data_IF_376879006975
#
_entry.id   IF_376879006975
#
_cell.length_a   1.000
_cell.length_b   1.000
_cell.length_c   1.000
_cell.angle_alpha   90.00
_cell.angle_beta   90.00
_cell.angle_gamma   90.00
#
_symmetry.space_group_name_H-M   'P 1'
#
loop_
_entity.id
_entity.type
_entity.pdbx_description
1 polymer ?
#
# COMPACT_ATOMS: atom_id res chain seq x y z
N UNK A 1 14.01 3.10 41.57
CA UNK A 1 12.40 3.15 40.65
C UNK A 1 12.74 1.64 40.32
N UNK A 2 11.41 1.47 40.13
CA UNK A 2 10.60 -0.09 39.22
C UNK A 2 11.29 0.18 38.46
N UNK A 3 11.98 -0.54 36.93
CA UNK A 3 11.45 -0.37 35.67
C UNK A 3 10.07 -0.21 35.50
N UNK A 4 9.91 0.90 34.61
CA UNK A 4 8.26 0.95 33.80
C UNK A 4 8.32 -0.44 33.22
N UNK A 5 6.92 -0.65 33.66
CA UNK A 5 6.34 -1.65 33.30
C UNK A 5 6.06 -1.73 31.83
N UNK A 6 6.37 -2.40 30.88
CA UNK A 6 6.68 -2.58 28.83
C UNK A 6 5.35 -2.92 28.89
N UNK A 7 4.06 -2.28 28.30
CA UNK A 7 3.04 -2.04 27.99
C UNK A 7 2.72 -3.49 27.34
N UNK A 8 1.36 -4.43 27.42
CA UNK A 8 1.18 -5.83 26.52
C UNK A 8 1.28 -5.51 25.07
N UNK A 9 1.29 -4.30 24.74
CA UNK A 9 1.34 -4.97 23.09
C UNK A 9 2.37 -4.91 22.86
N UNK A 10 3.27 -5.19 23.04
CA UNK A 10 4.49 -5.73 21.93
C UNK A 10 4.21 -6.55 20.77
N UNK A 11 3.06 -7.34 20.73
CA UNK A 11 3.52 -8.46 20.29
C UNK A 11 2.92 -8.44 18.83
N UNK A 12 1.92 -7.80 18.73
CA UNK A 12 1.76 -6.80 17.16
C UNK A 12 2.52 -6.09 16.47
N UNK A 13 3.20 -5.55 17.03
CA UNK A 13 4.03 -4.47 16.77
C UNK A 13 5.57 -4.85 16.37
N UNK A 14 5.52 -6.28 16.43
CA UNK A 14 6.90 -6.94 15.78
C UNK A 14 6.45 -8.13 14.87
N UNK A 15 5.22 -7.94 13.56
CA UNK A 15 4.46 -8.95 13.00
C UNK A 15 5.72 -8.59 11.86
N UNK A 16 6.81 -9.75 11.95
CA UNK A 16 7.70 -9.51 10.69
C UNK A 16 6.83 -9.38 9.01
N UNK A 17 7.55 -9.02 7.92
CA UNK A 17 6.70 -8.45 6.86
C UNK A 17 5.94 -10.19 6.41
N UNK A 18 6.71 -10.74 6.48
CA UNK A 18 6.28 -12.12 5.78
C UNK A 18 4.86 -12.52 7.18
N UNK A 19 4.59 -12.48 8.33
CA UNK A 19 3.51 -13.10 8.82
C UNK A 19 2.39 -11.84 9.05
N UNK A 20 2.87 -10.30 8.48
CA UNK A 20 1.68 -9.84 8.16
C UNK A 20 0.87 -10.19 6.40
N UNK A 21 1.94 -10.55 5.61
CA UNK A 21 1.86 -11.29 4.09
C UNK A 21 1.01 -12.49 4.25
N UNK A 22 1.27 -13.35 5.23
CA UNK A 22 0.50 -14.73 5.44
C UNK A 22 -1.00 -14.48 6.43
N UNK A 23 -0.95 -13.38 7.23
CA UNK A 23 -1.87 -13.26 7.44
C UNK A 23 -2.63 -12.67 6.21
N UNK A 24 -2.43 -11.57 5.62
CA UNK A 24 -3.15 -11.16 4.66
C UNK A 24 -4.01 -12.40 3.57
N UNK A 25 -2.78 -12.92 3.42
CA UNK A 25 -3.34 -14.18 2.28
C UNK A 25 -4.51 -15.16 2.92
N UNK A 26 -4.20 -15.36 3.98
CA UNK A 26 -4.95 -16.26 4.63
C UNK A 26 -6.51 -15.29 4.98
N UNK A 27 -6.50 -13.88 4.92
CA UNK A 27 -7.76 -13.35 4.89
C UNK A 27 -8.41 -13.33 3.38
N UNK A 28 -7.75 -13.19 2.27
CA UNK A 28 -8.23 -13.20 0.96
C UNK A 28 -8.41 -14.74 1.10
N UNK A 29 -7.79 -15.83 1.51
CA UNK A 29 -8.05 -17.31 0.95
C UNK A 29 -10.16 -17.18 1.46
N UNK A 30 -10.36 -16.95 2.77
CA UNK A 30 -11.32 -16.86 3.58
C UNK A 30 -12.23 -16.15 3.34
N UNK A 31 -12.36 -15.05 2.36
CA UNK A 31 -12.69 -14.40 1.35
C UNK A 31 -13.16 -14.44 0.17
N UNK A 32 -11.91 -15.46 -0.71
CA UNK A 32 -12.28 -16.38 -1.57
C UNK A 32 -13.27 -17.48 -1.43
N UNK A 33 -13.44 -18.39 -0.13
CA UNK A 33 -14.14 -19.44 -0.07
C UNK A 33 -15.55 -18.92 0.04
N UNK A 34 -16.14 -17.56 1.20
CA UNK A 34 -17.16 -17.53 1.28
C UNK A 34 -17.71 -16.97 0.19
N UNK A 35 -17.17 -16.28 -1.15
CA UNK A 35 -17.16 -15.24 -2.53
C UNK A 35 -17.38 -16.27 -3.58
N UNK A 36 -16.62 -17.88 -3.69
CA UNK A 36 -16.94 -18.41 -4.68
C UNK A 36 -17.99 -19.16 -5.21
N UNK A 37 -19.11 -19.34 -4.64
CA UNK A 37 -20.63 -18.84 -5.04
C UNK A 37 -21.37 -18.45 -6.29
N UNK A 38 -20.36 -17.44 -6.40
CA UNK A 38 -20.87 -15.88 -7.05
C UNK A 38 -20.34 -16.59 -9.04
N UNK A 39 -21.22 -16.12 -9.52
CA UNK A 39 -21.19 -16.32 -11.10
C UNK A 39 -19.97 -15.90 -11.66
N UNK A 40 -19.30 -14.31 -10.99
CA UNK A 40 -19.04 -13.56 -11.89
C UNK A 40 -17.23 -13.64 -11.51
N UNK A 41 -16.44 -13.95 -12.09
CA UNK A 41 -15.11 -13.75 -11.98
C UNK A 41 -14.01 -12.95 -11.74
N UNK A 42 -15.21 -11.87 -11.99
CA UNK A 42 -14.39 -10.36 -11.97
C UNK A 42 -14.60 -10.27 -10.33
N UNK A 43 -15.54 -10.37 -10.14
CA UNK A 43 -16.19 -10.24 -8.78
C UNK A 43 -15.62 -10.38 -7.57
N UNK A 44 -15.76 -12.35 -7.66
CA UNK A 44 -14.89 -12.95 -6.76
C UNK A 44 -13.09 -12.55 -6.62
N UNK A 45 -12.90 -12.19 -7.67
CA UNK A 45 -11.44 -11.76 -7.97
C UNK A 45 -11.21 -10.29 -6.86
N UNK A 46 -12.30 -9.63 -7.33
CA UNK A 46 -11.93 -7.80 -6.48
C UNK A 46 -12.32 -7.92 -5.16
N UNK A 47 -13.32 -9.33 -4.85
CA UNK A 47 -13.76 -9.30 -3.24
C UNK A 47 -12.60 -9.74 -2.42
N UNK A 48 -11.86 -10.88 -3.21
CA UNK A 48 -10.59 -11.35 -2.48
C UNK A 48 -9.73 -10.76 -2.20
N UNK A 49 -9.37 -9.45 -3.30
CA UNK A 49 -8.33 -8.53 -3.14
C UNK A 49 -8.42 -7.89 -2.42
N UNK A 50 -9.42 -7.32 -2.03
CA UNK A 50 -9.89 -6.46 -0.96
C UNK A 50 -10.03 -6.79 0.33
N UNK A 51 -10.34 -7.82 0.72
CA UNK A 51 -9.87 -8.41 1.65
C UNK A 51 -8.58 -8.65 1.76
N UNK A 52 -8.23 -9.31 1.18
CA UNK A 52 -6.22 -9.34 1.36
C UNK A 52 -5.44 -8.03 1.35
N UNK A 53 -6.08 -6.94 0.81
CA UNK A 53 -5.13 -5.21 0.65
C UNK A 53 -5.91 -4.36 1.72
N UNK A 54 -7.08 -4.85 2.74
CA UNK A 54 -7.43 -4.35 3.60
C UNK A 54 -6.82 -4.66 4.73
N UNK A 55 -6.30 -6.13 5.16
CA UNK A 55 -5.58 -6.59 6.08
C UNK A 55 -4.16 -6.43 5.90
N UNK A 56 -3.62 -6.49 5.03
CA UNK A 56 -2.27 -5.75 4.55
C UNK A 56 -2.53 -4.29 5.31
N UNK A 57 -3.19 -3.20 4.72
CA UNK A 57 -3.09 -2.04 5.31
C UNK A 57 -3.44 -1.83 6.47
N UNK A 58 -4.32 -2.70 7.23
CA UNK A 58 -4.56 -2.37 8.41
C UNK A 58 -3.32 -3.24 9.38
N UNK A 59 -2.54 -4.31 8.85
CA UNK A 59 -1.32 -4.42 9.72
C UNK A 59 -0.04 -3.91 9.26
N UNK A 60 -0.07 -2.99 8.47
CA UNK A 60 1.23 -2.07 8.06
C UNK A 60 1.29 -0.63 8.56
N UNK A 61 -0.51 -0.23 8.68
CA UNK A 61 -0.96 1.34 9.79
C UNK A 61 -0.42 0.66 11.26
N UNK A 62 -1.42 -0.64 11.70
CA UNK A 62 -0.56 -0.77 13.13
C UNK A 62 0.90 -0.57 13.17
N UNK A 63 2.09 -1.26 12.79
CA UNK A 63 3.02 -1.01 12.47
C UNK A 63 3.35 0.47 12.12
N UNK A 64 3.40 0.92 11.58
CA UNK A 64 3.25 2.58 11.10
C UNK A 64 2.97 3.19 12.27
N UNK A 65 2.10 3.28 13.28
CA UNK A 65 1.77 4.36 14.04
C UNK A 65 2.30 3.75 15.62
N UNK A 66 3.17 2.51 15.45
CA UNK A 66 3.53 2.30 17.20
C UNK A 66 4.69 1.95 17.34
N UNK A 67 5.32 1.96 15.98
CA UNK A 67 7.16 1.70 15.79
C UNK A 67 7.91 3.22 16.49
N UNK A 68 8.68 2.72 17.39
CA UNK A 68 9.17 3.83 17.69
C UNK A 68 10.41 4.60 16.66
N UNK A 69 11.07 5.60 16.62
CA UNK A 69 11.81 5.72 15.15
C UNK A 69 13.77 4.60 15.43
N UNK A 70 13.33 4.66 16.92
CA UNK A 70 14.98 3.61 17.05
C UNK A 70 14.59 2.37 16.74
N UNK A 71 13.78 1.74 16.48
CA UNK A 71 13.33 0.79 16.10
C UNK A 71 13.14 0.33 14.71
N UNK A 72 13.11 1.25 14.10
CA UNK A 72 12.69 1.33 12.13
C UNK A 72 14.29 1.12 11.58
N UNK A 73 15.40 2.17 12.18
CA UNK A 73 16.45 1.61 12.44
C UNK A 73 17.16 0.33 12.23
N UNK A 74 16.98 -0.76 13.31
CA UNK A 74 17.21 -1.87 13.96
C UNK A 74 16.80 -2.74 12.80
N UNK A 75 15.27 -2.71 12.62
CA UNK A 75 14.50 -3.61 11.97
C UNK A 75 15.02 -3.71 10.40
N UNK A 76 15.66 -2.40 9.48
CA UNK A 76 15.71 -2.61 8.44
C UNK A 76 16.86 -3.13 7.79
N UNK A 77 17.71 -3.60 8.84
CA UNK A 77 19.03 -4.17 8.18
C UNK A 77 19.37 -5.13 8.10
N UNK A 78 18.14 -6.26 8.56
CA UNK A 78 18.52 -7.52 8.83
C UNK A 78 17.69 -8.90 7.71
N UNK A 79 16.76 -8.23 6.73
CA UNK A 79 16.25 -9.12 6.35
C UNK A 79 15.77 -7.83 4.66
N UNK A 80 16.86 -7.96 3.92
CA UNK A 80 16.66 -6.79 2.64
C UNK A 80 15.92 -8.01 1.03
N UNK A 81 16.51 -9.17 0.79
CA UNK A 81 16.09 -9.38 -0.35
C UNK A 81 14.29 -10.07 -0.22
N UNK A 82 13.98 -10.53 0.75
CA UNK A 82 12.56 -11.09 0.77
C UNK A 82 11.34 -9.64 0.84
N UNK A 83 11.65 -9.30 1.56
CA UNK A 83 11.05 -7.76 1.29
C UNK A 83 11.04 -7.00 0.30
N UNK A 84 11.95 -6.97 -0.60
CA UNK A 84 11.64 -6.62 -1.60
C UNK A 84 11.00 -7.16 -2.71
N UNK A 85 11.24 -8.72 -3.16
CA UNK A 85 10.02 -9.77 -3.12
C UNK A 85 8.35 -9.13 -3.12
N UNK A 86 8.32 -9.01 -1.72
CA UNK A 86 7.29 -8.77 -1.69
C UNK A 86 6.79 -7.62 -1.30
N UNK A 87 7.65 -6.59 -1.43
CA UNK A 87 7.35 -4.92 -2.35
C UNK A 87 6.25 -5.79 -3.57
N UNK A 88 7.69 -6.31 -4.66
CA UNK A 88 7.07 -6.56 -5.99
C UNK A 88 6.15 -7.30 -5.96
N UNK A 89 5.30 -8.23 -5.48
CA UNK A 89 4.63 -9.32 -5.54
C UNK A 89 3.56 -7.89 -5.11
N UNK A 90 3.08 -7.52 -4.08
CA UNK A 90 2.29 -6.53 -4.00
C UNK A 90 2.02 -5.65 -4.84
N UNK A 91 2.82 -5.05 -4.84
CA UNK A 91 3.17 -3.78 -6.26
C UNK A 91 2.43 -4.74 -7.48
N UNK A 92 2.64 -5.99 -8.18
CA UNK A 92 1.88 -6.78 -9.50
C UNK A 92 0.52 -7.40 -8.94
N UNK A 93 0.21 -7.86 -7.86
CA UNK A 93 -1.26 -7.84 -8.03
C UNK A 93 -1.95 -6.71 -7.83
N UNK A 94 -1.43 -5.53 -7.22
CA UNK A 94 -2.00 -3.88 -7.69
C UNK A 94 -2.29 -3.11 -8.57
N UNK A 95 -1.74 -3.73 -9.11
CA UNK A 95 -1.72 -3.74 -11.05
C UNK A 95 -2.56 -4.08 -12.17
N UNK A 96 -2.50 -5.46 -11.25
CA UNK A 96 -3.47 -6.66 -11.66
C UNK A 96 -4.90 -6.88 -11.41
N UNK A 97 -5.11 -5.63 -10.20
CA UNK A 97 -6.67 -5.92 -9.44
C UNK A 97 -7.20 -4.46 -10.42
N UNK A 98 -6.29 -3.52 -11.04
CA UNK A 98 -6.87 -2.62 -12.37
C UNK A 98 -7.34 -3.01 -13.64
N UNK A 99 -6.78 -4.53 -14.07
CA UNK A 99 -7.39 -5.21 -15.18
C UNK A 99 -8.46 -5.87 -14.54
N UNK A 100 -8.84 -6.75 -13.05
CA UNK A 100 -9.57 -7.19 -12.80
C UNK A 100 -11.17 -6.21 -12.90
N UNK A 101 -10.84 -4.64 -12.44
CA UNK A 101 -11.43 -3.62 -12.30
C UNK A 101 -12.11 -3.35 -13.79
N UNK A 102 -11.64 -3.42 -14.82
CA UNK A 102 -11.96 -3.43 -16.27
C UNK A 102 -12.45 -4.26 -16.89
N UNK A 103 -12.15 -5.59 -16.43
CA UNK A 103 -12.96 -7.02 -16.43
C UNK A 103 -14.37 -7.37 -16.30
N UNK A 104 -14.77 -6.63 -15.01
CA UNK A 104 -15.82 -6.62 -13.84
C UNK A 104 -17.07 -5.21 -14.58
N UNK A 105 -16.12 -4.53 -14.96
CA UNK A 105 -17.08 -3.18 -15.75
C UNK A 105 -17.83 -3.88 -17.22
N UNK A 106 -16.49 -4.76 -17.93
CA UNK A 106 -16.99 -4.85 -19.20
C UNK A 106 -18.25 -6.08 -18.98
N UNK A 107 -18.06 -6.61 -17.85
CA UNK A 107 -19.30 -8.18 -17.58
C UNK A 107 -20.66 -7.16 -17.18
N UNK A 108 -20.77 -5.46 -16.97
CA UNK A 108 -22.35 -4.96 -16.69
C UNK A 108 -23.41 -5.46 -17.78
N UNK A 109 -22.87 -5.60 -19.64
CA UNK A 109 -23.87 -5.65 -20.36
C UNK A 109 -24.63 -6.66 -20.42
N UNK A 110 -26.07 -6.15 -20.15
CA UNK A 110 -27.15 -6.96 -20.08
C UNK A 110 -27.26 -7.33 -18.51
N UNK A 111 -26.83 -7.04 -17.61
CA UNK A 111 -27.49 -6.66 -15.82
C UNK A 111 -28.04 -6.12 -15.42
N UNK A 112 -28.99 -6.27 -15.12
CA UNK A 112 -30.01 -5.42 -13.94
C UNK A 112 -29.39 -4.23 -13.07
N UNK A 113 -30.18 -2.96 -12.83
CA UNK A 113 -28.96 -1.92 -12.59
C UNK A 113 -28.69 -1.90 -11.52
N UNK A 114 -29.38 -2.57 -10.52
CA UNK A 114 -28.67 -2.60 -9.24
C UNK A 114 -27.60 -3.60 -8.95
N UNK A 115 -27.38 -4.88 -9.78
CA UNK A 115 -25.83 -5.48 -9.67
C UNK A 115 -25.40 -4.02 -10.76
N UNK A 116 -25.32 -3.97 -11.26
CA UNK A 116 -24.51 -2.50 -12.21
C UNK A 116 -23.96 -1.90 -11.15
N UNK A 117 -24.63 -1.02 -10.37
CA UNK A 117 -24.36 -0.22 -9.53
C UNK A 117 -23.34 -1.06 -8.42
N UNK A 118 -23.90 -2.43 -7.53
CA UNK A 118 -23.08 -2.51 -6.77
C UNK A 118 -21.57 -2.49 -7.57
N UNK A 119 -21.44 -3.37 -8.57
CA UNK A 119 -20.05 -3.47 -9.96
C UNK A 119 -19.51 -2.34 -9.55
N UNK A 120 -19.53 -1.29 -9.87
CA UNK A 120 -19.20 0.33 -9.63
C UNK A 120 -19.00 0.19 -8.59
N UNK A 121 -19.44 0.34 -7.49
CA UNK A 121 -19.06 0.36 -6.09
C UNK A 121 -17.76 -0.68 -5.37
N UNK A 122 -17.83 -1.45 -6.04
CA UNK A 122 -16.58 -2.40 -5.87
C UNK A 122 -15.52 -2.46 -6.69
N UNK A 123 -15.77 -1.72 -7.89
CA UNK A 123 -14.33 -1.20 -8.65
C UNK A 123 -14.10 0.15 -7.85
N UNK A 124 -14.71 0.97 -7.50
CA UNK A 124 -14.37 2.29 -6.31
C UNK A 124 -13.85 1.53 -5.57
N UNK A 125 -14.41 1.09 -5.02
CA UNK A 125 -13.60 0.49 -3.40
C UNK A 125 -11.83 -0.16 -3.70
N UNK A 126 -12.30 -0.92 -4.98
CA UNK A 126 -10.52 -1.57 -4.80
C UNK A 126 -9.79 -0.75 -4.97
N UNK A 127 -10.15 0.57 -6.30
CA UNK A 127 -9.36 1.02 -6.86
C UNK A 127 -8.46 2.02 -5.67
N UNK A 128 -9.68 2.45 -5.06
CA UNK A 128 -9.33 3.32 -4.02
C UNK A 128 -7.79 2.47 -2.60
N UNK A 129 -8.59 1.42 -2.56
CA UNK A 129 -7.69 0.18 -1.30
C UNK A 129 -6.53 -0.26 -1.98
N UNK A 130 -6.79 -0.37 -3.45
CA UNK A 130 -5.23 -0.83 -3.98
C UNK A 130 -4.38 0.62 -3.97
N UNK A 131 -4.34 1.58 -4.08
CA UNK A 131 -4.25 2.87 -4.10
C UNK A 131 -3.47 3.14 -3.23
N UNK A 132 -4.19 2.73 -1.42
CA UNK A 132 -3.52 3.32 -0.37
C UNK A 132 -2.80 2.01 0.21
N UNK A 133 -2.87 1.32 -0.54
CA UNK A 133 -2.14 -0.08 -0.05
C UNK A 133 -0.63 0.34 -1.12
N UNK A 134 -0.84 0.43 -2.26
CA UNK A 134 1.09 1.18 -3.58
C UNK A 134 1.28 2.11 -2.32
N UNK A 135 0.89 3.15 -1.72
CA UNK A 135 1.53 4.01 -0.79
C UNK A 135 2.20 3.86 0.52
N UNK A 136 1.47 2.83 1.34
CA UNK A 136 1.91 2.37 2.13
C UNK A 136 3.23 1.10 2.07
N UNK A 137 2.89 0.47 0.95
CA UNK A 137 4.42 0.06 0.73
C UNK A 137 5.40 0.52 0.66
N UNK A 138 4.88 1.66 -0.49
CA UNK A 138 6.34 2.56 -0.93
C UNK A 138 6.72 3.24 0.78
N UNK A 139 5.85 3.71 1.61
CA UNK A 139 6.24 4.47 2.88
C UNK A 139 7.37 3.24 3.67
N UNK A 140 6.93 1.68 3.16
CA UNK A 140 8.09 0.87 3.98
C UNK A 140 9.33 0.49 3.29
N UNK A 141 8.50 0.31 2.10
CA UNK A 141 10.33 0.23 1.19
C UNK A 141 11.27 1.97 1.85
N UNK A 142 10.82 3.16 1.23
CA UNK A 142 11.14 4.13 1.34
C UNK A 142 12.31 4.18 3.23
N UNK A 143 11.28 3.72 3.72
CA UNK A 143 11.94 3.71 5.54
C UNK A 143 13.48 2.60 5.35
N UNK A 144 13.00 1.96 4.59
CA UNK A 144 14.04 0.37 4.46
C UNK A 144 15.72 1.02 3.97
N UNK A 145 15.01 1.32 2.77
CA UNK A 145 16.49 2.09 1.68
C UNK A 145 17.45 3.03 2.99
N UNK A 146 16.41 4.15 3.61
CA UNK A 146 16.98 4.89 4.05
C UNK A 146 18.14 4.72 5.65
N UNK A 147 17.26 3.60 5.99
CA UNK A 147 17.75 2.87 6.92
C UNK A 147 18.78 2.03 6.53
N UNK A 148 18.78 1.44 5.27
CA UNK A 148 20.16 0.41 5.43
C UNK A 148 21.20 0.85 5.26
N UNK A 149 22.27 0.10 5.74
CA UNK A 149 23.20 0.47 5.96
C UNK A 149 24.71 0.15 4.92
N UNK A 150 25.46 1.01 4.38
CA UNK A 150 26.46 0.29 3.52
C UNK A 150 27.27 -0.27 4.13
N UNK A 151 27.71 -1.83 3.72
CA UNK A 151 28.43 -2.45 3.64
C UNK A 151 29.94 -2.08 4.21
N UNK A 152 30.27 -1.94 5.39
CA UNK A 152 31.84 -1.18 5.43
C UNK A 152 31.68 0.64 6.14
N UNK A 153 30.26 1.14 6.12
CA UNK A 153 30.02 2.55 6.73
C UNK A 153 29.14 2.01 8.15
N UNK A 154 29.23 2.71 9.22
CA UNK A 154 28.19 3.15 10.38
C UNK A 154 27.33 3.57 10.36
N UNK A 155 26.96 4.27 8.90
CA UNK A 155 25.96 5.53 8.70
C UNK A 155 24.69 4.78 7.95
N UNK A 156 23.84 5.21 8.10
CA UNK A 156 22.58 4.48 6.76
C UNK A 156 23.08 5.19 5.88
N UNK A 157 21.93 4.84 4.77
CA UNK A 157 22.30 5.36 3.26
C UNK A 157 21.95 6.40 2.99
N UNK A 158 20.65 7.26 4.20
CA UNK A 158 19.75 7.83 3.66
C UNK A 158 18.93 8.15 2.24
N UNK A 159 19.33 9.54 1.87
CA UNK A 159 18.65 9.88 0.75
C UNK A 159 17.63 10.87 0.54
N UNK A 160 16.97 10.95 1.57
CA UNK A 160 15.84 11.79 1.51
C UNK A 160 16.43 12.85 2.79
N UNK A 161 16.38 14.28 2.46
CA UNK A 161 16.68 14.91 3.19
C UNK A 161 15.12 16.05 3.90
N UNK A 162 14.71 15.53 5.19
CA UNK A 162 13.39 16.04 5.68
C UNK A 162 13.69 17.27 6.07
N UNK A 163 12.65 18.25 5.83
CA UNK A 163 12.87 19.59 6.35
C UNK A 163 13.13 19.51 8.24
N UNK A 164 13.84 20.83 8.29
CA UNK A 164 14.14 20.88 9.77
C UNK A 164 15.35 20.07 10.18
N UNK A 165 16.38 19.45 9.21
CA UNK A 165 17.56 18.92 9.50
C UNK A 165 17.23 17.05 10.26
N UNK A 166 15.94 17.18 9.97
CA UNK A 166 15.65 15.61 10.51
C UNK A 166 16.30 14.34 10.42
N UNK A 167 17.20 13.66 11.50
CA UNK A 167 18.34 12.38 10.93
C UNK A 167 17.56 11.86 11.33
N UNK A 168 16.52 10.97 12.06
CA UNK A 168 15.92 10.62 12.56
C UNK A 168 14.12 10.03 12.54
N UNK A 169 14.07 10.31 10.87
CA UNK A 169 12.88 10.35 10.19
C UNK A 169 11.92 8.99 10.63
N UNK A 170 10.70 9.05 11.18
CA UNK A 170 9.58 8.02 11.64
C UNK A 170 8.45 7.49 10.13
N UNK A 171 8.05 6.56 10.67
CA UNK A 171 7.25 6.03 9.24
C UNK A 171 6.30 7.23 9.33
N UNK A 172 5.89 8.07 9.63
CA UNK A 172 5.21 8.95 9.36
C UNK A 172 6.04 10.12 8.41
N UNK A 173 6.83 10.62 8.24
CA UNK A 173 7.67 11.10 7.17
C UNK A 173 7.94 10.23 6.01
N UNK A 174 7.78 9.14 6.10
CA UNK A 174 8.18 7.78 5.01
C UNK A 174 6.14 8.32 4.71
N UNK A 175 5.18 7.85 5.01
CA UNK A 175 4.27 7.87 4.63
C UNK A 175 3.98 9.63 3.96
N UNK A 176 4.17 10.57 4.74
CA UNK A 176 4.07 11.78 4.21
C UNK A 176 4.58 12.23 2.70
N UNK A 177 5.83 11.43 2.57
CA UNK A 177 6.42 11.49 1.53
C UNK A 177 5.94 10.30 0.36
N UNK A 178 5.75 9.52 0.78
CA UNK A 178 5.12 8.38 -0.31
C UNK A 178 3.61 8.78 -0.58
N UNK A 179 2.66 9.24 0.17
CA UNK A 179 1.53 9.90 -0.53
C UNK A 179 1.56 11.34 -1.10
N UNK A 180 2.15 11.78 -0.40
CA UNK A 180 2.53 13.22 -1.33
C UNK A 180 3.08 12.83 -2.93
N UNK A 181 3.85 12.21 -3.26
CA UNK A 181 4.14 11.36 -4.70
C UNK A 181 3.14 10.82 -4.91
N UNK A 182 2.38 10.16 -4.12
CA UNK A 182 0.83 9.57 -4.81
C UNK A 182 -0.47 10.75 -5.18
N UNK A 183 -0.71 11.49 -4.56
CA UNK A 183 -1.35 12.53 -4.84
C UNK A 183 -1.39 13.53 -5.47
N UNK A 184 -0.54 13.85 -5.39
CA UNK A 184 0.10 15.54 -6.24
C UNK A 184 0.96 15.50 -7.52
N UNK A 185 1.76 14.18 -7.22
CA UNK A 185 3.27 13.89 -8.24
C UNK A 185 3.91 14.97 -7.67
N UNK A 186 3.57 15.62 -6.92
CA UNK A 186 4.93 16.65 -6.59
C UNK A 186 6.57 16.30 -5.61
N UNK A 187 7.25 16.70 -5.96
CA UNK A 187 8.69 17.17 -4.82
C UNK A 187 8.26 17.43 -3.69
N UNK A 188 7.93 17.02 -2.37
CA UNK A 188 7.62 17.53 -1.39
C UNK A 188 8.52 18.31 -1.21
N UNK A 189 8.16 19.04 0.28
CA UNK A 189 9.53 19.44 0.63
C UNK A 189 10.64 18.67 1.08
N UNK A 190 10.66 17.24 1.21
CA UNK A 190 11.07 16.65 1.77
C UNK A 190 12.43 16.57 0.04
N UNK A 191 13.87 16.57 -0.28
CA UNK A 191 14.80 16.35 -1.06
C UNK A 191 15.29 15.03 -1.22
N UNK A 192 15.47 14.42 -2.31
CA UNK A 192 15.69 13.76 -3.04
C UNK A 192 17.59 13.46 -3.45
N UNK A 193 18.30 13.31 -2.53
CA UNK A 193 19.49 13.13 -2.53
C UNK A 193 20.40 12.02 -2.90
N UNK A 194 19.31 10.58 -2.91
CA UNK A 194 19.81 9.52 -3.52
C UNK A 194 19.48 8.88 -4.98
N UNK A 195 20.42 8.74 -5.55
CA UNK A 195 19.95 8.35 -7.16
C UNK A 195 19.06 6.94 -7.06
N UNK A 196 19.20 5.91 -6.18
CA UNK A 196 18.48 4.93 -5.82
C UNK A 196 17.06 5.26 -5.95
N UNK A 197 17.09 6.45 -4.71
CA UNK A 197 15.56 6.75 -3.97
C UNK A 197 14.71 7.52 -5.59
N UNK A 198 15.34 8.36 -6.40
CA UNK A 198 15.30 9.40 -7.06
C UNK A 198 14.44 8.25 -8.50
N UNK A 199 15.35 6.68 -8.73
CA UNK A 199 14.89 6.24 -9.67
C UNK A 199 13.50 5.14 -9.15
N UNK A 200 13.22 4.85 -8.08
CA UNK A 200 11.97 4.63 -6.95
C UNK A 200 11.01 5.58 -7.13
N UNK A 201 11.40 6.98 -6.72
CA UNK A 201 10.24 7.79 -6.37
C UNK A 201 9.46 8.03 -8.55
N UNK A 202 10.34 7.79 -9.29
CA UNK A 202 9.93 7.75 -10.93
C UNK A 202 8.71 6.70 -11.03
N UNK A 203 9.31 5.44 -10.47
CA UNK A 203 8.50 4.48 -10.40
C UNK A 203 7.67 4.48 -9.52
N UNK A 204 7.35 5.03 -8.98
CA UNK A 204 6.26 5.49 -8.23
C UNK A 204 5.02 6.33 -8.54
N UNK A 205 5.66 7.61 -8.86
CA UNK A 205 5.27 8.57 -9.47
C UNK A 205 4.06 7.67 -11.04
N UNK A 206 4.71 7.12 -11.27
CA UNK A 206 4.35 6.09 -12.74
C UNK A 206 3.07 5.64 -12.36
N UNK A 207 3.58 5.10 -11.39
CA UNK A 207 1.83 4.28 -10.72
C UNK A 207 0.88 4.52 -10.43
N UNK A 208 1.22 6.14 -9.66
CA UNK A 208 0.40 6.62 -9.16
C UNK A 208 -0.43 7.14 -10.19
N UNK A 209 0.34 7.87 -10.78
CA UNK A 209 -0.64 8.11 -12.17
C UNK A 209 -1.65 7.22 -12.95
N UNK A 210 -0.92 5.51 -12.97
CA UNK A 210 -1.98 5.25 -13.21
C UNK A 210 -3.27 4.54 -12.23
N UNK A 211 -3.09 4.90 -11.09
CA UNK A 211 -4.71 4.99 -10.00
C UNK A 211 -5.04 6.14 -10.00
N UNK A 212 -4.65 7.59 -10.25
CA UNK A 212 -5.20 8.39 -10.14
C UNK A 212 -6.23 8.55 -11.37
N UNK A 213 -5.75 7.85 -12.50
CA UNK A 213 -6.19 8.19 -13.73
C UNK A 213 -7.74 7.04 -13.82
N UNK A 214 -7.25 5.92 -13.03
CA UNK A 214 -8.33 4.99 -12.71
C UNK A 214 -9.55 5.41 -12.01
N UNK A 215 -9.12 6.23 -10.70
CA UNK A 215 -10.05 6.56 -9.82
C UNK A 215 -10.80 7.66 -10.38
N UNK A 216 -10.47 8.89 -11.32
CA UNK A 216 -11.38 9.64 -11.93
C UNK A 216 -12.22 9.07 -13.53
N UNK A 217 -11.69 8.11 -13.89
CA UNK A 217 -12.58 7.26 -14.38
C UNK A 217 -13.73 6.70 -14.10
N UNK A 218 -13.49 6.35 -12.81
CA UNK A 218 -14.78 5.52 -12.30
C UNK A 218 -15.28 6.32 -11.46
N UNK A 219 -14.79 7.65 -10.75
CA UNK A 219 -15.30 8.70 -10.21
C UNK A 219 -16.74 9.35 -11.40
N UNK A 220 -16.32 9.29 -12.80
CA UNK A 220 -17.14 10.04 -13.64
C UNK A 220 -18.31 8.83 -13.89
N UNK A 221 -17.74 8.00 -14.13
CA UNK A 221 -19.24 6.92 -14.56
C UNK A 221 -19.80 6.99 -13.16
N UNK A 222 -19.73 6.93 -11.52
CA UNK A 222 -20.87 6.98 -11.06
C UNK A 222 -21.45 8.23 -10.88
N UNK A 223 -21.12 9.55 -10.80
CA UNK A 223 -21.72 10.28 -11.23
C UNK A 223 -22.67 10.36 -12.59
N UNK A 224 -21.93 9.94 -13.55
CA UNK A 224 -23.31 9.81 -14.85
C UNK A 224 -24.20 8.97 -14.20
N UNK A 225 -24.09 7.72 -13.77
CA UNK A 225 -25.14 7.16 -13.67
C UNK A 225 -26.14 7.44 -12.38
N UNK A 226 -25.63 8.25 -11.60
CA UNK A 226 -26.44 9.14 -10.45
C UNK A 226 -27.30 9.84 -11.03
N UNK A 227 -27.18 10.73 -12.55
CA UNK A 227 -27.35 11.69 -12.67
C UNK A 227 -28.04 11.87 -13.85
N UNK A 228 -27.96 10.31 -14.81
CA UNK A 228 -28.86 9.98 -15.57
C UNK A 228 -29.97 9.16 -14.77
N UNK A 229 -30.01 9.01 -13.52
CA UNK A 229 -31.65 8.65 -13.05
C UNK A 229 -32.40 9.72 -12.60
#
# INVERSE_FOLDING_TARGET
>A
MPPPKKPATHALFRLDAHYRLYISLLTGAVVLFFTRHLNSIPEVTLMTWIGFALSAIILDWINILGAHPQEISKVAGLEDSSRFFIFLFVMAASLVSLVAILLLLKSTKGEPESIVNGYILLAMAAVIISWWLVHTVFTMRYAHIYYTTDKGNKTHKGGLEFPGNEKTPDYMDFVYFSFVVGMTFQVSDVEISSKDIRRLTWAHGLISFAFNTAIVALSINVISGLVSK
#
